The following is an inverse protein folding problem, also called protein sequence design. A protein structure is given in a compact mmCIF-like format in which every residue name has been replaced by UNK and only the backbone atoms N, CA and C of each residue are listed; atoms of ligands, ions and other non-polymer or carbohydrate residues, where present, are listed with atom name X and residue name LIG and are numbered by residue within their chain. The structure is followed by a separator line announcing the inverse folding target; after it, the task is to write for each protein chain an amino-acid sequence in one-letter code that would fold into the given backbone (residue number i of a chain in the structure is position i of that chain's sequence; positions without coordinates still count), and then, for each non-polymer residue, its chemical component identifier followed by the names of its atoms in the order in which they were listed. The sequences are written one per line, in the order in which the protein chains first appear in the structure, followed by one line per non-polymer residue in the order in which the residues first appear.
data_IF_865968665935
#
_entry.id   IF_865968665935
#
_cell.length_a   1.000
_cell.length_b   1.000
_cell.length_c   1.000
_cell.angle_alpha   90.00
_cell.angle_beta   90.00
_cell.angle_gamma   90.00
#
_symmetry.space_group_name_H-M   'P 1'
#
loop_
_entity.id
_entity.type
_entity.pdbx_description
1 polymer ?
#
# COMPACT_ATOMS: atom_id res chain seq x y z
N UNK A 1 0.35 -9.91 -13.39
CA UNK A 1 0.14 -8.46 -13.48
C UNK A 1 1.89 -8.20 -13.64
N UNK A 2 1.72 -6.80 -14.03
CA UNK A 2 3.51 -6.42 -14.22
C UNK A 2 3.68 -5.73 -12.99
N UNK A 3 2.84 -4.61 -11.96
CA UNK A 3 3.14 -3.82 -10.83
C UNK A 3 3.42 -5.23 -9.59
N UNK A 4 2.69 -6.12 -9.52
CA UNK A 4 3.22 -7.53 -8.70
C UNK A 4 4.61 -8.24 -8.87
N UNK A 5 5.09 -8.26 -10.51
CA UNK A 5 6.38 -8.52 -10.26
C UNK A 5 7.49 -7.55 -9.79
N UNK A 6 6.96 -6.14 -10.53
CA UNK A 6 8.17 -5.48 -9.69
C UNK A 6 8.44 -4.84 -8.44
N UNK A 7 6.84 -5.33 -7.62
CA UNK A 7 6.81 -5.58 -5.94
C UNK A 7 7.95 -6.50 -5.65
N UNK A 8 7.72 -7.43 -6.26
CA UNK A 8 8.78 -8.61 -5.34
C UNK A 8 9.97 -7.98 -5.39
N UNK A 9 10.51 -7.53 -5.66
CA UNK A 9 12.17 -6.85 -5.54
C UNK A 9 11.99 -5.94 -4.32
N UNK A 10 10.86 -5.76 -3.08
CA UNK A 10 10.88 -5.12 -2.38
C UNK A 10 10.78 -5.99 -1.09
N UNK A 11 10.05 -7.60 -1.37
CA UNK A 11 9.53 -8.16 -0.35
C UNK A 11 8.12 -9.31 -1.22
N UNK A 12 7.86 -9.74 -0.40
CA UNK A 12 6.17 -10.65 -1.25
C UNK A 12 5.11 -9.76 -0.88
N UNK A 13 4.82 -9.26 -1.82
CA UNK A 13 3.48 -8.03 -2.06
C UNK A 13 2.26 -9.59 -1.59
N UNK A 14 1.46 -8.33 -1.04
CA UNK A 14 0.41 -8.61 -1.03
C UNK A 14 -0.44 -8.31 -1.92
N UNK A 15 -2.34 -8.66 -1.81
CA UNK A 15 -3.20 -8.20 -2.56
C UNK A 15 -4.36 -7.72 -2.05
N UNK A 16 -4.68 -6.14 -1.84
CA UNK A 16 -6.19 -6.04 -1.27
C UNK A 16 -7.21 -6.00 -2.16
N UNK A 17 -8.17 -6.44 -2.07
CA UNK A 17 -9.23 -5.96 -2.89
C UNK A 17 -10.02 -5.11 -2.27
N UNK A 18 -10.91 -4.10 -2.53
CA UNK A 18 -11.70 -2.88 -1.86
C UNK A 18 -12.30 -2.27 -2.96
N UNK A 19 -12.42 -1.18 -2.04
CA UNK A 19 -12.91 0.22 -2.63
C UNK A 19 -12.23 1.22 -2.92
N UNK A 20 -11.13 1.30 -3.62
CA UNK A 20 -10.51 2.33 -3.73
C UNK A 20 -10.88 3.65 -4.78
N UNK A 21 -11.03 4.99 -4.06
CA UNK A 21 -12.21 6.08 -4.46
C UNK A 21 -10.75 6.96 -5.34
N UNK A 22 -9.87 6.84 -5.62
CA UNK A 22 -8.97 6.86 -6.54
C UNK A 22 -8.55 8.43 -6.50
N UNK A 23 -8.17 8.66 -4.68
CA UNK A 23 -8.27 9.95 -4.33
C UNK A 23 -6.97 9.32 -2.86
N UNK A 24 -7.11 9.00 -2.35
CA UNK A 24 -6.24 8.16 -0.92
C UNK A 24 -5.94 7.11 -1.54
N UNK A 25 -4.60 6.54 -0.77
CA UNK A 25 -4.52 5.08 -0.81
C UNK A 25 -4.50 4.97 0.69
N UNK A 26 -4.25 3.28 1.38
CA UNK A 26 -4.51 3.35 2.62
C UNK A 26 -2.80 3.22 3.06
N UNK A 27 -2.71 3.68 3.65
CA UNK A 27 -1.19 3.66 4.60
C UNK A 27 -1.46 3.27 5.76
N UNK A 28 -0.43 2.44 6.29
CA UNK A 28 -0.25 2.08 7.81
C UNK A 28 0.24 3.00 8.63
N UNK A 29 -0.66 3.17 10.10
CA UNK A 29 0.25 4.18 10.50
C UNK A 29 1.20 3.84 11.69
N UNK A 30 1.63 4.38 12.32
CA UNK A 30 3.23 3.76 13.22
C UNK A 30 2.58 3.06 14.40
N UNK A 31 1.57 2.37 14.75
CA UNK A 31 2.12 1.44 15.85
C UNK A 31 2.98 0.51 16.20
N UNK A 32 3.26 0.33 15.23
CA UNK A 32 4.77 -0.49 15.45
C UNK A 32 5.17 -0.88 14.25
N UNK A 33 6.12 0.03 14.00
CA UNK A 33 6.63 0.60 12.28
C UNK A 33 7.21 -0.75 11.61
N UNK A 34 7.90 -1.95 12.33
CA UNK A 34 8.87 -2.71 11.80
C UNK A 34 7.48 -4.32 11.77
N UNK A 35 6.20 -4.07 11.94
CA UNK A 35 5.28 -4.82 11.70
C UNK A 35 4.84 -5.22 10.08
N UNK A 36 4.75 -6.36 9.34
CA UNK A 36 4.75 -6.59 8.09
C UNK A 36 3.15 -5.82 7.67
N UNK A 37 3.10 -5.67 6.09
CA UNK A 37 1.94 -4.54 5.73
C UNK A 37 0.60 -5.32 5.54
N UNK A 38 -0.36 -4.77 6.05
CA UNK A 38 -1.92 -5.70 6.04
C UNK A 38 -3.05 -5.36 5.32
N UNK A 39 -3.74 -5.79 4.52
CA UNK A 39 -5.04 -4.98 4.23
C UNK A 39 -6.30 -4.95 5.68
N UNK A 40 -6.47 -3.62 5.47
CA UNK A 40 -7.09 -3.02 6.93
C UNK A 40 -8.98 -3.17 6.15
N UNK A 41 -9.03 -2.93 4.74
CA UNK A 41 -10.31 -2.69 4.57
C UNK A 41 -10.45 -3.76 3.29
N UNK A 42 -11.41 -4.78 3.67
CA UNK A 42 -11.74 -5.45 2.69
C UNK A 42 -13.13 -5.07 2.08
N UNK A 43 -13.40 -4.37 1.40
CA UNK A 43 -14.45 -3.31 1.22
C UNK A 43 -15.06 -4.31 -0.27
N UNK A 44 -15.87 -4.35 -0.61
CA UNK A 44 -16.55 -4.53 -1.85
C UNK A 44 -16.09 -3.17 -2.96
N UNK A 45 -15.03 -3.69 -3.90
CA UNK A 45 -15.23 -3.34 -5.19
C UNK A 45 -14.34 -3.66 -6.22
N UNK A 46 -14.06 -3.19 -7.24
CA UNK A 46 -13.14 -3.63 -8.32
C UNK A 46 -11.58 -3.46 -8.39
N UNK A 47 -11.30 -2.53 -7.25
CA UNK A 47 -10.15 -1.85 -7.17
C UNK A 47 -9.02 -3.54 -6.74
N UNK A 48 -7.82 -3.02 -7.28
CA UNK A 48 -6.81 -3.84 -6.21
C UNK A 48 -5.78 -2.95 -5.81
N UNK A 49 -5.40 -3.31 -4.67
CA UNK A 49 -4.12 -2.36 -3.93
C UNK A 49 -3.04 -3.46 -3.65
N UNK A 50 -1.76 -3.10 -4.06
CA UNK A 50 -0.77 -4.08 -3.74
C UNK A 50 0.05 -3.58 -3.12
N UNK A 51 0.27 -4.33 -1.70
CA UNK A 51 1.38 -3.84 -0.97
C UNK A 51 2.40 -4.60 -0.54
N UNK A 52 3.55 -3.89 -0.23
CA UNK A 52 4.58 -4.54 0.47
C UNK A 52 5.73 -3.59 1.14
N UNK A 53 6.41 -4.51 1.85
CA UNK A 53 7.38 -3.82 3.04
C UNK A 53 6.53 -3.75 4.73
N UNK A 54 6.73 -2.78 5.55
CA UNK A 54 6.46 -2.58 6.48
C UNK A 54 5.24 -1.44 6.89
N UNK A 55 5.11 -1.51 8.03
CA UNK A 55 4.63 -0.43 8.29
C UNK A 55 4.57 1.39 8.26
N UNK A 56 6.28 1.35 8.67
CA UNK A 56 7.22 2.50 8.67
C UNK A 56 7.65 2.31 7.26
N UNK A 57 7.79 1.38 6.32
CA UNK A 57 8.75 1.25 4.84
C UNK A 57 8.05 0.86 3.93
N UNK A 58 6.24 1.32 3.16
CA UNK A 58 5.51 1.54 2.49
C UNK A 58 5.88 1.00 1.02
N UNK A 59 5.60 0.46 0.05
CA UNK A 59 5.37 0.25 -1.30
C UNK A 59 4.00 -0.28 -1.95
N UNK A 60 3.09 0.81 -1.97
CA UNK A 60 1.62 0.73 -2.54
C UNK A 60 1.45 1.16 -4.20
N UNK A 61 0.83 0.28 -4.34
CA UNK A 61 0.07 0.56 -6.01
C UNK A 61 -1.21 -0.02 -5.81
N UNK A 62 -2.12 1.10 -6.18
CA UNK A 62 -3.65 1.13 -6.56
C UNK A 62 -4.05 0.66 -7.72
N UNK A 63 -4.99 0.19 -7.69
CA UNK A 63 -5.69 0.02 -9.64
C UNK A 63 -6.96 0.33 -9.34
N UNK A 64 -7.28 0.84 -10.33
CA UNK A 64 -9.02 0.49 -10.51
C UNK A 64 -9.38 1.27 -12.12
N UNK A 65 -10.42 -0.26 -12.66
CA UNK A 65 -11.39 0.32 -14.15
C UNK A 65 -11.79 1.85 -13.56
N UNK A 66 -11.61 2.30 -15.05
CA UNK A 66 -12.01 3.87 -15.04
C UNK A 66 -12.47 4.00 -16.59
N UNK A 67 -13.41 3.92 -16.87
CA UNK A 67 -14.33 4.01 -18.31
C UNK A 67 -13.34 2.90 -19.76
N UNK A 68 -12.62 3.28 -20.21
CA UNK A 68 -12.20 2.32 -20.96
C UNK A 68 -10.85 2.19 -20.69
N UNK A 69 -10.00 2.96 -19.79
CA UNK A 69 -8.57 2.90 -18.79
C UNK A 69 -8.91 2.70 -17.50
N UNK A 70 -7.20 2.75 -17.04
CA UNK A 70 -7.35 2.43 -15.74
C UNK A 70 -6.66 3.22 -14.76
N UNK A 71 -7.30 4.11 -13.57
CA UNK A 71 -6.74 4.66 -12.84
C UNK A 71 -5.56 4.07 -11.73
N UNK A 72 -4.62 4.74 -11.50
CA UNK A 72 -3.56 3.83 -10.91
C UNK A 72 -3.06 4.72 -9.71
N UNK A 73 -2.42 4.62 -8.77
CA UNK A 73 -1.43 5.39 -7.93
C UNK A 73 -0.91 4.66 -7.63
N UNK A 74 0.91 5.37 -7.35
CA UNK A 74 2.23 4.61 -6.93
C UNK A 74 2.33 5.31 -5.62
N UNK A 75 2.49 4.80 -4.17
CA UNK A 75 2.96 5.34 -3.12
C UNK A 75 4.02 4.69 -2.56
N UNK A 76 4.99 5.84 -2.30
CA UNK A 76 6.46 5.02 -1.10
C UNK A 76 5.95 6.25 -0.04
N UNK A 77 6.05 5.18 1.07
CA UNK A 77 5.80 5.55 2.66
C UNK A 77 6.97 5.29 2.95
N UNK A 78 8.12 6.11 3.83
CA UNK A 78 9.17 5.97 4.38
C UNK A 78 8.48 6.72 5.85
N UNK A 79 8.49 6.27 6.67
CA UNK A 79 8.07 6.86 7.80
C UNK A 79 9.25 7.20 9.01
N UNK A 80 10.08 8.03 9.85
CA UNK A 80 10.97 7.70 10.41
C UNK A 80 10.52 7.19 11.59
N UNK A 81 10.95 6.22 12.01
CA UNK A 81 11.04 4.85 13.32
C UNK A 81 12.39 5.46 14.09
N UNK A 82 12.30 6.74 14.45
CA UNK A 82 13.06 7.31 15.48
C UNK A 82 12.33 7.64 16.89
N UNK A 83 12.12 7.20 18.24
CA UNK A 83 11.75 7.98 19.09
C UNK A 83 12.45 9.06 18.80
N UNK A 84 12.10 10.41 19.23
CA UNK A 84 12.51 11.48 19.69
C UNK A 84 12.60 11.66 20.71
N UNK A 85 13.82 10.66 21.51
CA UNK A 85 14.25 10.81 22.96
C UNK A 85 15.38 12.08 22.69
N UNK A 86 15.04 12.95 22.06
CA UNK A 86 16.13 14.43 22.52
C UNK A 86 16.50 14.41 23.94
N UNK A 87 17.30 14.24 24.24
CA UNK A 87 18.17 13.81 26.15
C UNK A 87 17.90 16.02 25.63
#
# INVERSE_FOLDING_TARGET
AYYNKELQKFGKPIECHGRWHGWDVNVEGKKEGTKPVTCRDSGSGDSVELKVGTEDNQHIVAVKPDGKGTRFALVYVRTRSGKDDTI
#
